data_IF_169931042245
#
_entry.id   IF_169931042245
#
_cell.length_a   1.000
_cell.length_b   1.000
_cell.length_c   1.000
_cell.angle_alpha   90.00
_cell.angle_beta   90.00
_cell.angle_gamma   90.00
#
_symmetry.space_group_name_H-M   'P 1'
#
loop_
_entity.id
_entity.type
_entity.pdbx_description
1 polymer ?
#
# COMPACT_ATOMS: atom_id res chain seq x y z
N UNK A 1 -4.66 -13.55 20.65
CA UNK A 1 -4.52 -13.72 19.37
C UNK A 1 -3.55 -14.14 19.29
N UNK A 2 -2.86 -15.04 18.10
CA UNK A 2 -1.55 -15.54 17.30
C UNK A 2 -1.10 -15.10 16.56
N UNK A 3 -0.06 -14.67 16.04
CA UNK A 3 0.91 -14.36 15.09
C UNK A 3 1.42 -15.67 14.80
N UNK A 4 1.70 -16.16 13.41
CA UNK A 4 2.04 -16.72 12.28
C UNK A 4 3.41 -16.36 11.49
N UNK A 5 4.03 -16.50 11.40
CA UNK A 5 5.00 -16.15 10.38
C UNK A 5 5.89 -17.21 9.56
N UNK A 6 5.89 -17.99 8.60
CA UNK A 6 5.89 -19.07 7.60
C UNK A 6 5.65 -19.72 9.05
N UNK A 7 4.52 -20.17 9.33
CA UNK A 7 4.04 -21.32 10.12
C UNK A 7 4.33 -21.08 11.64
N UNK A 8 5.35 -20.15 12.01
CA UNK A 8 6.13 -20.04 13.26
C UNK A 8 5.23 -19.15 14.55
N UNK A 9 5.26 -19.72 15.08
CA UNK A 9 4.41 -18.57 16.30
C UNK A 9 5.57 -17.52 16.49
N UNK A 10 5.16 -16.35 16.97
CA UNK A 10 6.51 -15.02 16.69
C UNK A 10 5.91 -14.20 18.08
N UNK A 11 6.84 -14.01 18.73
CA UNK A 11 6.11 -13.05 20.55
C UNK A 11 7.23 -11.66 20.38
N UNK A 12 7.08 -10.80 21.38
CA UNK A 12 7.98 -9.55 21.51
C UNK A 12 8.04 -9.07 20.33
N UNK A 13 7.09 -8.63 19.33
CA UNK A 13 7.34 -8.23 18.32
C UNK A 13 8.23 -6.85 18.19
N UNK A 14 8.64 -6.26 17.27
CA UNK A 14 9.39 -4.87 17.34
C UNK A 14 9.17 -4.80 15.61
N UNK A 15 9.50 -3.41 15.34
CA UNK A 15 9.83 -2.72 14.04
C UNK A 15 10.80 -3.19 13.34
N UNK A 16 12.19 -3.53 13.98
CA UNK A 16 12.91 -4.40 13.58
C UNK A 16 12.88 -5.88 13.37
N UNK A 17 12.18 -6.78 14.31
CA UNK A 17 11.79 -7.87 14.01
C UNK A 17 11.02 -8.65 12.91
N UNK A 18 9.96 -7.65 12.72
CA UNK A 18 9.18 -7.59 11.14
C UNK A 18 10.23 -7.21 10.03
N UNK A 19 10.78 -6.39 9.68
CA UNK A 19 11.61 -6.46 9.01
C UNK A 19 12.42 -7.69 8.72
N UNK A 20 13.14 -8.24 9.97
CA UNK A 20 14.21 -9.66 9.41
C UNK A 20 13.15 -10.44 9.13
N UNK A 21 12.07 -10.48 9.69
CA UNK A 21 10.97 -11.50 9.35
C UNK A 21 10.54 -11.44 7.77
N UNK A 22 10.61 -10.51 7.25
CA UNK A 22 10.55 -10.42 5.73
C UNK A 22 9.38 -9.47 5.52
N UNK A 23 8.71 -9.05 6.78
CA UNK A 23 7.90 -8.04 6.46
C UNK A 23 8.26 -6.23 6.56
N UNK A 24 7.48 -5.36 5.47
CA UNK A 24 8.26 -4.26 5.69
C UNK A 24 6.56 -3.77 5.61
N UNK A 25 6.56 -2.24 5.94
CA UNK A 25 5.19 -1.42 6.20
C UNK A 25 5.86 0.06 5.12
N UNK A 26 4.72 0.12 4.33
CA UNK A 26 4.56 1.59 3.71
C UNK A 26 3.58 2.37 4.36
N UNK A 27 4.40 3.45 5.03
CA UNK A 27 2.53 4.38 5.84
C UNK A 27 2.89 5.38 5.07
N UNK A 28 1.56 5.93 5.57
CA UNK A 28 1.26 7.16 4.20
C UNK A 28 1.99 8.03 4.46
N UNK A 29 2.59 8.72 5.31
CA UNK A 29 3.38 10.06 5.50
C UNK A 29 4.74 10.38 6.48
N UNK A 30 4.69 9.33 7.28
CA UNK A 30 5.49 9.48 8.41
C UNK A 30 6.54 8.91 8.09
N UNK A 31 7.17 8.09 7.20
CA UNK A 31 7.59 6.63 6.99
C UNK A 31 9.16 7.46 6.21
N UNK A 32 9.24 8.27 6.28
CA UNK A 32 10.20 9.04 5.22
C UNK A 32 10.98 10.26 5.92
N UNK A 33 12.50 10.12 6.16
CA UNK A 33 13.38 11.25 6.91
C UNK A 33 13.09 12.44 5.85
N UNK A 34 12.28 13.28 6.06
CA UNK A 34 12.32 14.15 4.74
C UNK A 34 13.33 15.59 4.83
N UNK A 35 14.34 15.30 5.88
CA UNK A 35 15.68 16.56 5.66
C UNK A 35 17.15 15.54 5.22
N UNK A 36 16.45 14.36 4.61
CA UNK A 36 17.66 13.51 3.87
C UNK A 36 17.48 13.22 2.66
N UNK A 37 18.08 12.79 1.78
CA UNK A 37 18.15 12.83 0.50
C UNK A 37 17.50 11.46 0.37
N UNK A 38 16.81 11.10 -1.25
CA UNK A 38 16.40 9.92 -1.58
C UNK A 38 17.09 8.71 -1.81
N UNK A 39 18.20 8.59 -1.73
CA UNK A 39 19.94 7.50 -1.86
C UNK A 39 19.45 7.24 -0.09
N UNK A 40 19.54 7.82 0.50
CA UNK A 40 19.48 8.04 2.01
C UNK A 40 18.72 7.51 2.76
N UNK A 41 17.04 7.64 2.01
CA UNK A 41 15.73 7.15 2.60
C UNK A 41 15.67 6.16 1.90
N UNK A 42 16.13 5.18 0.58
CA UNK A 42 15.97 4.04 0.52
C UNK A 42 16.56 3.65 1.02
N UNK A 43 17.88 3.24 1.24
CA UNK A 43 19.04 2.50 2.57
C UNK A 43 19.08 2.33 3.43
N UNK A 44 18.31 3.58 4.16
CA UNK A 44 18.13 3.72 5.71
C UNK A 44 18.20 2.28 6.51
N UNK A 45 19.00 1.88 7.02
CA UNK A 45 18.98 1.00 8.16
C UNK A 45 19.44 -0.59 7.50
N UNK A 46 19.88 -0.36 5.62
CA UNK A 46 20.13 -1.52 5.48
C UNK A 46 21.00 -0.95 4.56
N UNK A 47 21.88 -0.11 4.74
CA UNK A 47 23.06 0.61 4.40
C UNK A 47 23.95 -0.75 3.44
N UNK A 48 24.40 0.07 2.42
CA UNK A 48 25.36 -1.41 1.23
C UNK A 48 26.77 -1.24 2.00
N UNK A 49 27.42 -1.86 2.59
CA UNK A 49 29.01 -2.61 2.95
C UNK A 49 29.28 -3.32 2.38
N UNK A 50 31.04 -3.12 2.75
CA UNK A 50 32.34 -3.67 2.31
C UNK A 50 32.18 -4.59 3.35
N UNK A 51 33.26 -5.76 2.87
CA UNK A 51 33.54 -6.67 3.84
C UNK A 51 34.04 -6.13 5.21
N UNK A 52 34.77 -5.12 5.16
CA UNK A 52 35.25 -4.25 6.63
C UNK A 52 34.10 -3.17 7.16
N UNK A 53 32.32 -3.21 6.74
CA UNK A 53 32.14 -2.69 7.21
C UNK A 53 31.92 -1.13 6.43
N UNK A 54 32.42 -0.91 5.38
CA UNK A 54 32.65 0.55 4.93
C UNK A 54 31.47 0.83 3.97
N UNK A 55 30.61 1.83 3.73
CA UNK A 55 29.85 1.94 3.37
C UNK A 55 29.51 2.22 1.81
N UNK A 56 29.44 1.43 0.63
CA UNK A 56 29.31 1.65 -0.65
C UNK A 56 28.87 2.81 -1.33
N UNK A 57 29.16 4.04 -0.81
CA UNK A 57 27.89 4.90 -0.90
C UNK A 57 27.84 5.17 -3.03
N UNK A 58 28.66 4.78 -3.66
CA UNK A 58 28.47 4.54 -5.37
C UNK A 58 27.57 4.38 -5.80
N UNK A 59 27.41 2.61 -5.02
CA UNK A 59 26.60 2.05 -5.52
C UNK A 59 25.14 1.54 -4.69
N UNK A 60 24.97 2.23 -3.71
CA UNK A 60 23.72 3.20 -3.15
C UNK A 60 23.32 4.19 -4.33
N UNK A 61 23.92 5.03 -5.01
CA UNK A 61 23.32 5.93 -5.72
C UNK A 61 23.05 5.32 -7.13
N UNK A 62 24.05 4.41 -7.47
CA UNK A 62 23.28 3.50 -8.73
C UNK A 62 22.14 2.85 -8.82
N UNK A 63 22.43 2.20 -7.46
CA UNK A 63 20.88 1.28 -7.69
C UNK A 63 19.37 2.00 -7.10
N UNK A 64 19.65 3.61 -6.30
CA UNK A 64 18.65 4.50 -6.04
C UNK A 64 18.42 5.04 -7.48
N UNK A 65 19.19 4.91 -8.36
CA UNK A 65 18.90 5.46 -9.52
C UNK A 65 18.31 4.62 -10.45
N UNK A 66 18.32 3.47 -10.34
CA UNK A 66 18.08 2.52 -11.37
C UNK A 66 16.16 2.25 -10.39
N UNK A 67 16.33 2.45 -9.52
CA UNK A 67 15.13 2.13 -8.59
C UNK A 67 14.19 3.75 -9.14
N UNK A 68 14.58 4.81 -9.08
CA UNK A 68 13.81 5.50 -8.99
C UNK A 68 13.56 5.54 -10.64
N UNK A 69 14.01 4.94 -11.88
CA UNK A 69 13.84 5.31 -13.25
C UNK A 69 12.15 4.31 -13.35
N UNK A 70 12.58 2.90 -12.46
CA UNK A 70 11.47 1.82 -12.39
C UNK A 70 9.94 2.20 -11.96
N UNK A 71 10.33 3.01 -10.85
CA UNK A 71 8.67 4.00 -10.12
C UNK A 71 8.53 5.11 -11.04
N UNK A 72 9.18 5.19 -12.34
CA UNK A 72 8.22 6.64 -13.16
C UNK A 72 8.16 7.52 -12.31
N UNK A 73 9.81 7.95 -11.80
CA UNK A 73 10.48 8.90 -11.34
C UNK A 73 10.87 10.23 -12.85
N UNK A 74 10.11 10.44 -14.01
CA UNK A 74 10.67 10.81 -15.19
C UNK A 74 11.32 12.22 -15.25
N UNK A 75 10.53 12.89 -14.04
CA UNK A 75 11.34 14.44 -13.85
C UNK A 75 12.93 14.08 -13.69
N UNK A 76 13.49 15.25 -15.15
CA UNK A 76 15.06 14.90 -14.67
C UNK A 76 15.20 16.41 -13.76
N UNK A 77 14.04 16.17 -12.84
CA UNK A 77 14.75 17.59 -12.02
C UNK A 77 15.19 17.24 -10.68
N UNK A 78 14.52 15.87 -10.28
CA UNK A 78 15.79 14.95 -9.40
C UNK A 78 16.33 13.58 -9.63
N UNK A 79 17.12 14.08 -8.63
CA UNK A 79 18.39 12.64 -8.58
C UNK A 79 18.13 11.92 -7.19
N UNK A 80 19.39 10.94 -7.19
CA UNK A 80 19.28 10.66 -5.80
C UNK A 80 20.14 11.24 -4.99
N UNK A 81 20.51 12.54 -4.74
CA UNK A 81 20.79 13.04 -4.21
C UNK A 81 20.06 14.23 -3.43
N UNK A 82 18.85 14.58 -4.42
CA UNK A 82 17.46 15.16 -4.29
C UNK A 82 17.20 15.46 -2.71
N UNK A 83 16.55 16.37 -1.90
CA UNK A 83 16.61 15.86 -0.72
C UNK A 83 14.39 15.71 -0.57
N UNK A 84 14.33 14.54 0.57
CA UNK A 84 12.69 14.16 0.48
C UNK A 84 11.62 15.41 0.41
N UNK A 85 12.55 16.24 1.55
CA UNK A 85 11.04 17.37 1.95
C UNK A 85 10.75 18.39 0.78
N UNK A 86 11.24 18.36 0.01
CA UNK A 86 11.14 19.25 -1.80
C UNK A 86 10.61 18.37 -2.98
N UNK A 87 10.02 17.24 -2.58
CA UNK A 87 9.29 16.54 -3.02
C UNK A 87 7.79 16.92 -3.20
N UNK A 88 7.24 16.45 -4.11
CA UNK A 88 5.57 16.42 -3.85
C UNK A 88 5.34 15.08 -2.86
N UNK A 89 3.96 15.00 -2.78
CA UNK A 89 3.12 13.96 -1.91
C UNK A 89 3.64 12.50 -2.62
N UNK A 90 3.15 12.54 -4.27
CA UNK A 90 3.54 11.45 -4.79
C UNK A 90 5.02 10.80 -5.31
N UNK A 91 5.90 11.70 -5.18
CA UNK A 91 7.10 11.82 -5.34
C UNK A 91 7.60 11.00 -4.31
N UNK A 92 7.49 11.89 -2.77
CA UNK A 92 7.68 10.72 -1.77
C UNK A 92 7.03 9.53 -0.97
N UNK A 93 5.83 8.93 -2.51
CA UNK A 93 5.29 7.81 -2.13
C UNK A 93 6.18 6.87 -3.26
N UNK A 94 6.62 7.30 -4.28
CA UNK A 94 7.47 6.92 -4.88
C UNK A 94 8.82 6.78 -4.16
N UNK A 95 9.42 7.08 -3.36
CA UNK A 95 10.12 7.12 -2.66
C UNK A 95 10.04 6.05 -1.61
N UNK A 96 8.83 5.87 -0.79
CA UNK A 96 8.52 4.64 0.37
C UNK A 96 8.54 3.38 -0.68
N UNK A 97 7.74 3.37 -1.75
CA UNK A 97 7.75 2.29 -2.63
C UNK A 97 8.87 1.54 -2.51
N UNK A 98 10.07 2.85 -3.49
CA UNK A 98 11.74 2.00 -3.74
C UNK A 98 11.95 1.20 -2.83
N UNK A 99 12.10 1.89 -1.56
CA UNK A 99 12.87 1.24 -0.50
C UNK A 99 11.99 0.00 0.09
N UNK A 100 10.60 -0.12 -0.32
CA UNK A 100 10.40 -1.57 -0.47
C UNK A 100 10.49 -2.08 -1.37
N UNK A 101 10.45 -2.15 -2.39
CA UNK A 101 11.20 -2.92 -3.48
C UNK A 101 12.62 -3.62 -3.55
N UNK A 102 13.52 -2.34 -2.98
CA UNK A 102 14.48 -2.86 -2.80
C UNK A 102 15.25 -3.33 -1.52
N UNK A 103 14.54 -3.86 -0.69
CA UNK A 103 14.01 -4.70 0.65
C UNK A 103 13.69 -6.00 0.30
N UNK A 104 13.03 -6.48 -0.74
CA UNK A 104 13.03 -8.07 -0.89
C UNK A 104 11.84 -8.16 0.10
N UNK A 105 10.83 -7.40 0.57
CA UNK A 105 10.25 -7.93 1.45
C UNK A 105 9.57 -9.04 0.94
N UNK A 106 9.25 -10.35 1.77
CA UNK A 106 7.73 -10.74 1.56
C UNK A 106 6.59 -10.70 1.39
N UNK A 107 6.36 -9.93 2.24
CA UNK A 107 5.24 -9.10 2.45
C UNK A 107 5.51 -7.66 2.85
N UNK A 108 5.08 -6.99 1.86
CA UNK A 108 4.61 -5.80 2.27
C UNK A 108 3.36 -4.80 2.01
N UNK A 109 3.26 -4.52 3.75
CA UNK A 109 2.06 -3.35 3.90
C UNK A 109 2.18 -2.27 3.42
N UNK A 110 0.92 -1.81 2.60
CA UNK A 110 0.45 -0.31 2.13
C UNK A 110 -0.43 -0.22 2.72
N UNK A 111 -0.24 1.53 4.10
CA UNK A 111 -1.34 1.64 4.54
C UNK A 111 -1.46 3.00 4.25
N UNK A 112 -3.33 2.85 3.66
CA UNK A 112 -3.59 3.97 2.81
C UNK A 112 -2.60 5.01 1.92
N UNK A 113 -1.80 3.72 0.85
CA UNK A 113 -0.86 4.33 0.26
C UNK A 113 -1.32 5.35 -1.27
N UNK A 114 -2.77 5.69 -1.27
CA UNK A 114 -3.33 5.89 -2.51
C UNK A 114 -4.20 7.44 -1.42
N UNK A 115 -4.19 7.89 -0.99
CA UNK A 115 -4.58 8.91 -0.02
C UNK A 115 -3.87 10.27 -0.10
N UNK A 116 -4.12 11.45 -0.86
CA UNK A 116 -3.45 12.57 -1.51
C UNK A 116 -3.09 12.82 -2.51
N UNK A 117 -2.97 11.55 -3.44
CA UNK A 117 -2.80 11.40 -4.58
C UNK A 117 -3.60 11.27 -5.94
N UNK A 118 -2.63 12.01 -6.90
CA UNK A 118 -3.18 11.93 -8.11
C UNK A 118 -3.83 10.70 -9.16
N UNK A 119 -4.57 10.94 -9.86
CA UNK A 119 -4.91 9.68 -10.75
C UNK A 119 -3.70 8.74 -11.02
N UNK A 120 -2.85 9.81 -11.88
CA UNK A 120 -1.51 9.42 -12.33
C UNK A 120 -0.59 8.92 -11.22
N UNK A 121 -0.62 9.09 -9.69
CA UNK A 121 0.56 8.73 -9.03
C UNK A 121 0.04 7.43 -8.75
N UNK A 122 -1.33 7.23 -8.51
CA UNK A 122 -2.41 6.38 -7.67
C UNK A 122 -2.44 4.80 -8.92
N UNK A 123 -1.97 5.40 -10.51
CA UNK A 123 -1.64 4.32 -11.27
C UNK A 123 -0.23 3.83 -11.05
N UNK A 124 0.58 4.50 -10.70
CA UNK A 124 1.70 4.11 -10.11
C UNK A 124 2.07 3.43 -9.01
N UNK A 125 1.45 3.52 -7.90
CA UNK A 125 1.21 2.33 -7.12
C UNK A 125 0.42 1.22 -7.41
N UNK A 126 -0.40 1.00 -8.05
CA UNK A 126 -0.81 -0.34 -9.00
C UNK A 126 -0.19 -0.95 -9.53
N UNK A 127 0.75 0.15 -10.51
CA UNK A 127 1.87 -0.95 -11.32
C UNK A 127 2.29 -1.50 -10.27
N UNK A 128 2.83 -0.73 -9.21
CA UNK A 128 4.09 -1.88 -8.09
C UNK A 128 3.14 -2.73 -7.44
N UNK A 129 2.06 -2.90 -7.07
CA UNK A 129 1.28 -3.56 -6.57
C UNK A 129 1.56 -5.29 -7.81
N UNK A 130 1.24 -4.90 -8.71
CA UNK A 130 0.86 -6.13 -10.00
C UNK A 130 2.75 -6.34 -9.97
N UNK A 131 3.90 -5.47 -9.55
CA UNK A 131 4.80 -6.01 -10.49
C UNK A 131 5.55 -7.16 -8.96
N UNK A 132 5.21 -6.83 -7.89
CA UNK A 132 5.02 -7.46 -6.29
C UNK A 132 4.27 -8.59 -6.73
N UNK A 133 3.14 -8.89 -7.03
CA UNK A 133 2.61 -9.94 -7.32
C UNK A 133 2.93 -11.18 -8.22
N UNK A 134 3.30 -10.24 -9.37
CA UNK A 134 4.14 -11.20 -10.40
C UNK A 134 5.64 -11.70 -10.11
N UNK A 135 6.11 -11.02 -8.94
CA UNK A 135 6.81 -11.50 -8.69
C UNK A 135 7.01 -12.72 -7.41
N UNK A 136 5.91 -13.50 -6.76
CA UNK A 136 5.63 -14.29 -6.12
C UNK A 136 5.40 -13.73 -4.42
N UNK A 137 5.52 -12.32 -4.59
CA UNK A 137 4.74 -11.69 -3.08
C UNK A 137 4.00 -11.33 -2.54
N UNK A 138 3.97 -11.09 -1.55
CA UNK A 138 2.39 -10.59 -0.71
C UNK A 138 2.43 -9.31 -0.33
N UNK A 139 1.14 -8.80 -0.75
CA UNK A 139 0.51 -7.35 -0.53
C UNK A 139 -0.42 -7.69 0.69
N UNK A 140 -0.66 -6.74 1.48
CA UNK A 140 -1.50 -6.25 2.52
C UNK A 140 -1.51 -4.47 2.17
N UNK A 141 -2.87 -4.67 1.40
CA UNK A 141 -3.36 -2.93 1.09
C UNK A 141 -4.70 -2.68 2.23
N UNK A 142 -4.26 -1.98 2.88
CA UNK A 142 -5.01 -0.93 3.39
C UNK A 142 -5.38 0.52 3.01
N UNK A 143 -7.00 0.31 2.65
CA UNK A 143 -7.49 1.52 2.49
C UNK A 143 -8.92 0.89 2.66
N UNK A 144 -9.64 2.63 2.11
CA UNK A 144 -11.22 3.12 2.18
C UNK A 144 -11.72 3.31 1.06
N UNK A 145 -11.25 3.26 -0.30
CA UNK A 145 -11.44 3.48 -1.85
C UNK A 145 -11.83 2.30 -2.18
N UNK A 146 -12.99 1.69 -2.28
CA UNK A 146 -13.17 0.40 -2.52
C UNK A 146 -13.14 -0.12 -4.26
N UNK A 147 -13.45 1.28 -4.88
CA UNK A 147 -13.16 1.06 -6.27
C UNK A 147 -11.73 1.12 -6.42
N UNK A 148 -10.70 1.51 -5.73
CA UNK A 148 -9.26 1.91 -5.75
C UNK A 148 -9.18 0.03 -5.74
N UNK A 149 -9.37 -0.19 -4.57
CA UNK A 149 -8.60 -1.86 -3.86
C UNK A 149 -9.64 -3.28 -4.97
N UNK A 150 -10.45 -2.65 -5.09
CA UNK A 150 -11.24 -4.05 -6.30
C UNK A 150 -10.77 -4.54 -7.50
N UNK A 151 -10.17 -3.82 -8.15
CA UNK A 151 -9.04 -3.69 -9.43
C UNK A 151 -7.73 -5.33 -8.74
N UNK A 152 -7.37 -4.60 -7.70
CA UNK A 152 -6.18 -5.07 -7.34
C UNK A 152 -5.98 -6.20 -6.75
N UNK A 153 -7.10 -6.33 -5.68
CA UNK A 153 -7.19 -7.72 -4.18
C UNK A 153 -7.59 -8.69 -5.19
N UNK A 154 -6.92 -9.52 -4.56
CA UNK A 154 -7.34 -11.16 -4.73
C UNK A 154 -8.45 -11.71 -3.45
N UNK A 155 -8.44 -10.97 -2.17
CA UNK A 155 -8.95 -11.08 -1.07
C UNK A 155 -9.49 -10.27 -0.34
N UNK A 156 -10.52 -9.76 -0.17
CA UNK A 156 -11.15 -8.91 0.85
C UNK A 156 -11.49 -9.12 2.39
N UNK A 157 -10.79 -8.26 3.10
CA UNK A 157 -11.17 -8.49 4.88
C UNK A 157 -11.69 -7.01 4.97
N UNK A 158 -13.00 -7.49 5.79
CA UNK A 158 -13.44 -5.96 6.15
C UNK A 158 -13.86 -5.94 7.56
N UNK A 159 -13.11 -4.86 8.05
CA UNK A 159 -13.30 -4.69 9.54
C UNK A 159 -14.18 -3.73 9.54
N UNK A 160 -14.96 -4.02 10.68
CA UNK A 160 -15.89 -3.18 11.69
C UNK A 160 -15.68 -3.30 12.95
N UNK A 161 -15.44 -2.22 13.82
CA UNK A 161 -15.56 -1.76 15.36
C UNK A 161 -14.74 -3.11 15.91
N UNK A 162 -13.62 -3.39 15.17
CA UNK A 162 -12.18 -4.21 15.90
C UNK A 162 -12.57 -5.52 15.35
N UNK A 163 -13.75 -5.82 14.86
CA UNK A 163 -14.41 -7.25 14.06
C UNK A 163 -14.11 -7.58 13.00
N UNK A 164 -14.15 -8.67 12.47
CA UNK A 164 -14.05 -8.95 11.08
C UNK A 164 -15.21 -9.23 10.87
N UNK A 165 -15.82 -8.26 9.62
CA UNK A 165 -17.46 -8.15 9.26
C UNK A 165 -17.41 -9.22 7.85
N UNK A 166 -16.51 -9.64 6.94
CA UNK A 166 -16.28 -9.84 6.21
C UNK A 166 -15.08 -10.33 5.64
N UNK A 167 -15.30 -11.95 5.11
CA UNK A 167 -13.86 -12.54 4.64
C UNK A 167 -14.45 -12.71 3.11
N UNK A 168 -13.83 -12.15 2.32
CA UNK A 168 -14.52 -13.05 0.82
C UNK A 168 -13.08 -13.03 -0.36
N UNK A 169 -12.81 -13.85 -0.94
CA UNK A 169 -12.10 -13.98 -2.10
C UNK A 169 -12.91 -13.05 -3.40
N UNK A 170 -12.13 -12.40 -4.43
CA UNK A 170 -12.27 -11.34 -5.36
C UNK A 170 -13.61 -12.44 -6.43
N UNK A 171 -13.72 -13.98 -6.67
CA UNK A 171 -15.05 -14.71 -7.01
C UNK A 171 -15.86 -14.44 -6.50
N UNK A 172 -15.63 -13.79 -5.20
CA UNK A 172 -17.11 -14.03 -4.46
C UNK A 172 -18.24 -12.84 -4.31
N UNK A 173 -17.32 -11.78 -5.29
CA UNK A 173 -18.14 -10.40 -4.73
C UNK A 173 -17.82 -10.57 -6.66
N UNK A 174 -19.30 -9.29 -7.03
CA UNK A 174 -19.60 -9.93 -8.31
C UNK A 174 -18.90 -8.18 -9.08
N UNK A 175 -19.16 -6.80 -8.13
CA UNK A 175 -18.66 -5.49 -8.50
C UNK A 175 -18.22 -4.73 -7.37
N UNK A 176 -17.71 -3.79 -6.95
CA UNK A 176 -17.50 -2.62 -6.01
C UNK A 176 -18.43 -2.21 -5.22
N UNK A 177 -19.56 -1.59 -6.41
CA UNK A 177 -20.73 -1.40 -5.49
C UNK A 177 -21.21 -2.66 -4.42
N UNK A 178 -21.17 -3.82 -5.10
CA UNK A 178 -21.41 -4.70 -4.00
C UNK A 178 -20.81 -4.99 -2.68
N UNK A 179 -19.81 -4.61 -2.60
CA UNK A 179 -18.26 -4.72 -1.12
C UNK A 179 -19.21 -3.37 -0.66
N UNK A 180 -19.33 -1.98 -1.46
CA UNK A 180 -19.05 -0.77 -0.75
C UNK A 180 -21.21 -1.33 -0.17
N UNK A 181 -21.93 -1.30 -0.65
CA UNK A 181 -23.42 -1.48 0.08
C UNK A 181 -23.29 -2.28 0.92
N UNK A 182 -22.36 -3.81 1.29
CA UNK A 182 -21.96 -4.72 2.00
C UNK A 182 -21.66 -3.92 3.15
N UNK A 183 -20.88 -2.99 2.95
CA UNK A 183 -20.08 -1.87 3.98
C UNK A 183 -21.03 -0.89 4.95
N UNK A 184 -21.92 -0.51 3.90
CA UNK A 184 -23.19 0.58 3.99
C UNK A 184 -24.35 -0.18 5.43
N UNK A 185 -24.51 -1.40 5.31
CA UNK A 185 -25.24 -2.22 5.66
C UNK A 185 -24.26 -2.80 7.24
N UNK A 186 -23.54 -3.16 7.25
CA UNK A 186 -22.87 -3.16 8.39
C UNK A 186 -22.54 -2.31 9.28
N UNK A 187 -22.65 -0.98 8.63
CA UNK A 187 -22.09 0.08 9.45
C UNK A 187 -23.28 0.54 10.11
N UNK A 188 -24.41 0.88 9.09
CA UNK A 188 -25.70 1.03 9.49
C UNK A 188 -26.58 -0.11 9.81
N UNK A 189 -26.64 -1.34 10.57
CA UNK A 189 -27.42 -2.45 10.95
C UNK A 189 -28.75 -1.21 11.87
N UNK A 190 -30.06 -1.05 10.43
CA UNK A 190 -31.21 -1.11 10.69
C UNK A 190 -31.39 0.03 10.14
N UNK A 191 -30.47 0.78 9.54
CA UNK A 191 -30.54 2.45 8.67
C UNK A 191 -30.83 2.13 7.17
N UNK A 192 -31.72 2.07 6.55
CA UNK A 192 -32.62 3.06 5.33
C UNK A 192 -33.63 2.25 4.79
N UNK A 193 -34.94 2.70 5.32
CA UNK A 193 -36.16 2.33 4.72
C UNK A 193 -36.32 4.34 3.48
N UNK A 194 -35.79 3.66 2.24
CA UNK A 194 -35.92 4.55 1.77
C UNK A 194 -35.38 4.67 0.20
N UNK A 195 -35.30 3.57 -0.58
CA UNK A 195 -35.12 3.45 -1.68
C UNK A 195 -35.99 2.57 -2.53
N UNK A 196 -36.75 2.49 -2.38
CA UNK A 196 -37.58 0.97 -3.04
C UNK A 196 -39.15 1.68 -3.37
N UNK A 197 -39.25 2.72 -2.76
CA UNK A 197 -40.44 3.59 -3.25
C UNK A 197 -40.67 4.41 -4.58
N UNK A 198 -39.64 4.60 -5.91
CA UNK A 198 -39.46 4.92 -7.18
C UNK A 198 -40.20 4.12 -7.93
N UNK A 199 -41.29 3.40 -7.58
CA UNK A 199 -42.26 2.23 -8.98
C UNK A 199 -43.53 2.09 -8.88
N UNK A 200 -44.18 2.25 -8.20
CA UNK A 200 -45.55 2.36 -7.84
C UNK A 200 -46.22 3.26 -7.31
N UNK A 201 -46.17 4.22 -7.97
CA UNK A 201 -46.98 5.44 -8.25
C UNK A 201 -47.87 6.27 -9.78
N UNK A 202 -47.49 5.06 -10.53
CA UNK A 202 -48.37 5.48 -11.80
C UNK A 202 -49.47 4.95 -12.63
N UNK A 203 -49.97 3.81 -11.72
CA UNK A 203 -51.11 3.16 -12.37
C UNK A 203 -51.84 3.23 -11.13
N UNK A 204 -52.73 3.95 -11.20
CA UNK A 204 -53.87 4.21 -10.27
C UNK A 204 -54.45 5.47 -10.20
N UNK A 205 -55.03 6.41 -11.07
CA UNK A 205 -55.67 7.61 -10.95
C UNK A 205 -56.42 8.10 -12.18
N UNK A 206 -57.83 7.53 -12.44
CA UNK A 206 -58.33 8.00 -13.85
C UNK A 206 -57.76 8.55 -15.17
#
# INVERSE_FOLDING_TARGET
GEILVRGKPVSGWSAGRSRDAGIETVFQDRALAVQQTIVRNIFMGRELTGFMGWLKVGKEIEEASRLMREIGFTSKVFTPHSIVGQLSGGERQGVAIARAIYKQAELIILDEPTTALSLTETAKVFHFVRQVRASGRSILFIGHNIHHVFDIADRFVVLDRGKVALTADRSQIKSAEDLINFMEDVAHPGGLPGLHEAGEAEQGAR
#
